data_IF_995862609481
#
_entry.id   IF_995862609481
#
_cell.length_a   1.000
_cell.length_b   1.000
_cell.length_c   1.000
_cell.angle_alpha   90.00
_cell.angle_beta   90.00
_cell.angle_gamma   90.00
#
_symmetry.space_group_name_H-M   'P 1'
#
loop_
_entity.id
_entity.type
_entity.pdbx_description
1 polymer ?
#
# COMPACT_ATOMS: atom_id res chain seq x y z
N UNK A 1 -49.15 13.05 13.21
CA UNK A 1 -48.30 11.57 13.97
C UNK A 1 -47.91 10.52 13.32
N UNK A 2 -48.66 9.91 11.99
CA UNK A 2 -48.27 8.27 11.22
C UNK A 2 -47.45 8.81 10.58
N UNK A 3 -47.55 10.04 9.89
CA UNK A 3 -46.59 10.10 8.82
C UNK A 3 -45.09 10.70 9.31
N UNK A 4 -44.97 11.39 10.31
CA UNK A 4 -43.67 11.15 10.97
C UNK A 4 -43.04 9.93 11.46
N UNK A 5 -43.64 8.93 12.10
CA UNK A 5 -42.74 7.92 12.52
C UNK A 5 -42.42 6.97 11.26
N UNK A 6 -43.35 7.20 10.01
CA UNK A 6 -42.79 6.51 8.94
C UNK A 6 -41.33 7.07 8.17
N UNK A 7 -41.87 8.32 8.56
CA UNK A 7 -40.42 9.23 8.39
C UNK A 7 -38.76 8.87 9.08
N UNK A 8 -39.24 8.79 10.52
CA UNK A 8 -38.17 8.73 11.21
C UNK A 8 -37.55 7.23 11.19
N UNK A 9 -38.59 5.69 10.74
CA UNK A 9 -38.24 4.59 10.60
C UNK A 9 -37.19 4.66 8.94
N UNK A 10 -38.05 5.43 8.22
CA UNK A 10 -37.19 4.99 6.79
C UNK A 10 -36.03 5.87 6.85
N UNK A 11 -35.92 6.69 7.60
CA UNK A 11 -34.37 7.46 8.11
C UNK A 11 -33.20 6.87 8.80
N UNK A 12 -33.92 6.24 9.64
CA UNK A 12 -32.96 4.88 10.63
C UNK A 12 -32.28 3.88 9.88
N UNK A 13 -33.44 3.43 8.73
CA UNK A 13 -32.77 2.37 7.79
C UNK A 13 -31.41 2.57 6.47
N UNK A 14 -31.31 4.14 6.32
CA UNK A 14 -30.36 4.63 5.75
C UNK A 14 -29.25 4.22 6.27
N UNK A 15 -28.92 4.22 7.57
CA UNK A 15 -27.81 4.46 9.10
C UNK A 15 -26.96 2.59 8.71
N UNK A 16 -27.38 2.06 8.00
CA UNK A 16 -26.95 0.20 8.12
C UNK A 16 -25.98 -0.19 7.04
N UNK A 17 -25.64 0.90 5.98
CA UNK A 17 -25.02 0.83 4.68
C UNK A 17 -23.84 1.33 4.68
N UNK A 18 -22.88 0.42 6.03
CA UNK A 18 -21.50 0.37 5.70
C UNK A 18 -20.95 -0.60 6.15
N UNK A 19 -21.08 -2.32 5.36
CA UNK A 19 -20.31 -3.28 5.75
C UNK A 19 -19.22 -2.88 4.51
N UNK A 20 -18.66 -2.28 4.21
CA UNK A 20 -17.40 -1.91 3.61
C UNK A 20 -16.07 -3.12 3.07
N UNK A 21 -15.88 -3.87 2.52
CA UNK A 21 -15.00 -5.10 2.40
C UNK A 21 -13.95 -4.53 2.74
N UNK A 22 -13.11 -5.31 3.23
CA UNK A 22 -11.74 -4.95 3.87
C UNK A 22 -10.83 -4.78 2.36
N UNK A 23 -10.15 -3.39 2.34
CA UNK A 23 -9.44 -3.09 1.94
C UNK A 23 -8.32 -2.25 2.38
N UNK A 24 -6.79 -2.33 1.51
CA UNK A 24 -5.52 -1.81 2.14
C UNK A 24 -5.90 -0.48 2.21
N UNK A 25 -6.71 0.64 1.73
CA UNK A 25 -6.96 2.16 1.56
C UNK A 25 -7.74 1.87 3.37
N UNK A 26 -8.45 1.06 3.73
CA UNK A 26 -9.28 1.32 4.96
C UNK A 26 -7.89 0.35 6.21
N UNK A 27 -7.21 -0.11 5.45
CA UNK A 27 -6.50 -0.98 6.79
C UNK A 27 -5.05 -0.44 6.82
N UNK A 28 -4.69 0.65 5.59
CA UNK A 28 -3.74 2.14 5.87
C UNK A 28 -4.40 2.87 7.50
N UNK A 29 -5.81 3.69 7.45
CA UNK A 29 -6.62 4.54 8.11
C UNK A 29 -6.45 3.64 9.31
N UNK A 30 -7.18 2.69 9.71
CA UNK A 30 -7.45 2.13 10.84
C UNK A 30 -5.85 1.91 11.29
N UNK A 31 -4.67 1.62 10.64
CA UNK A 31 -3.50 0.93 11.60
C UNK A 31 -2.21 2.70 12.05
N UNK A 32 -2.99 3.72 11.41
CA UNK A 32 -1.91 4.63 11.30
C UNK A 32 -1.43 5.54 12.80
N UNK A 33 -2.16 5.01 13.77
CA UNK A 33 -1.84 5.19 14.77
C UNK A 33 -1.64 3.71 15.89
N UNK A 34 -1.94 3.06 15.72
CA UNK A 34 -1.66 2.12 16.30
C UNK A 34 -0.57 1.55 16.64
N UNK A 35 0.33 0.93 17.96
CA UNK A 35 1.32 1.01 18.03
C UNK A 35 1.81 -0.58 17.08
N UNK A 36 3.31 -0.30 17.18
CA UNK A 36 3.80 -1.29 15.97
C UNK A 36 3.58 -1.13 14.69
N UNK A 37 2.88 -0.32 14.51
CA UNK A 37 2.58 0.18 12.91
C UNK A 37 3.32 1.78 13.01
N UNK A 38 3.99 1.91 11.31
CA UNK A 38 4.46 3.42 10.84
C UNK A 38 4.07 3.03 9.67
N UNK A 39 3.10 4.35 9.34
CA UNK A 39 2.25 4.66 7.84
C UNK A 39 3.43 6.08 7.37
N UNK A 40 3.80 6.44 6.44
CA UNK A 40 4.27 7.27 5.92
C UNK A 40 3.62 7.66 4.60
N UNK A 41 3.75 8.81 3.98
CA UNK A 41 3.13 9.46 2.89
C UNK A 41 4.28 10.38 2.22
N UNK A 42 4.67 9.40 0.69
CA UNK A 42 5.53 9.82 -0.12
C UNK A 42 5.42 10.67 -0.92
N UNK A 43 5.96 12.23 -1.80
CA UNK A 43 5.46 12.53 -2.84
C UNK A 43 7.06 12.15 -3.29
N UNK A 44 6.50 12.27 -5.18
CA UNK A 44 7.65 11.93 -6.33
C UNK A 44 8.96 12.91 -5.83
N UNK A 45 8.88 13.96 -5.15
CA UNK A 45 9.57 14.86 -4.90
C UNK A 45 11.07 14.01 -3.80
N UNK A 46 10.76 12.80 -3.25
CA UNK A 46 11.47 12.27 -2.38
C UNK A 46 12.76 11.68 -2.97
N UNK A 47 12.36 11.25 -4.10
CA UNK A 47 13.22 10.62 -5.19
C UNK A 47 14.37 11.42 -5.59
N UNK A 48 14.46 12.63 -5.57
CA UNK A 48 15.55 13.56 -5.29
C UNK A 48 16.57 13.57 -7.30
N UNK A 49 15.50 13.34 -7.87
CA UNK A 49 16.21 12.49 -9.16
C UNK A 49 16.69 13.93 -10.11
N UNK A 50 17.63 13.79 -10.80
CA UNK A 50 18.40 14.37 -11.59
C UNK A 50 17.38 13.87 -13.16
N UNK A 51 16.67 14.93 -13.32
CA UNK A 51 15.52 14.42 -14.51
C UNK A 51 16.25 14.42 -16.04
N UNK A 52 17.50 15.22 -16.07
CA UNK A 52 18.08 15.32 -17.07
C UNK A 52 19.46 13.71 -17.42
N UNK A 53 18.74 13.24 -16.19
CA UNK A 53 19.45 11.52 -16.35
C UNK A 53 18.67 10.30 -16.89
N UNK A 54 17.49 10.85 -16.91
CA UNK A 54 16.44 9.75 -16.57
C UNK A 54 16.33 9.70 -18.17
N UNK A 55 16.46 8.16 -18.90
CA UNK A 55 15.32 7.84 -19.77
C UNK A 55 14.22 8.24 -20.16
N UNK A 56 13.85 7.87 -21.51
CA UNK A 56 12.53 8.52 -21.78
C UNK A 56 11.43 7.61 -21.34
N UNK A 57 11.57 6.15 -20.72
CA UNK A 57 10.83 5.28 -19.73
C UNK A 57 10.99 5.84 -18.89
N UNK A 58 11.81 5.88 -17.64
CA UNK A 58 11.75 6.15 -16.54
C UNK A 58 10.92 7.68 -16.38
N UNK A 59 11.61 8.77 -17.33
CA UNK A 59 11.12 9.90 -17.53
C UNK A 59 9.09 9.42 -17.43
N UNK A 60 9.00 8.55 -18.46
CA UNK A 60 7.06 8.32 -18.25
C UNK A 60 6.36 7.50 -17.33
N UNK A 61 7.34 6.55 -16.55
CA UNK A 61 7.25 6.31 -15.26
C UNK A 61 6.94 7.09 -14.31
N UNK A 62 7.83 8.26 -13.99
CA UNK A 62 7.63 8.87 -13.12
C UNK A 62 6.83 9.82 -13.15
N UNK A 63 6.02 10.40 -14.15
CA UNK A 63 4.84 11.33 -14.68
C UNK A 63 3.63 10.52 -14.48
N UNK A 64 3.47 9.71 -14.43
CA UNK A 64 2.80 8.61 -14.51
C UNK A 64 2.35 8.30 -12.28
N UNK A 65 3.32 8.93 -11.81
CA UNK A 65 3.52 8.37 -10.40
C UNK A 65 2.70 9.77 -9.93
N UNK A 66 1.72 9.76 -8.90
CA UNK A 66 0.92 11.02 -8.58
C UNK A 66 1.86 10.39 -6.45
N UNK A 67 1.88 9.83 -6.21
CA UNK A 67 2.03 9.81 -4.89
C UNK A 67 2.48 8.15 -4.38
N UNK A 68 3.20 7.73 -3.15
CA UNK A 68 3.40 6.64 -2.76
C UNK A 68 2.89 6.79 -1.03
N UNK A 69 1.99 5.61 -0.84
CA UNK A 69 1.72 5.21 0.83
C UNK A 69 2.60 3.96 0.81
N UNK A 70 3.10 4.16 2.46
CA UNK A 70 3.94 3.24 2.83
C UNK A 70 3.53 2.60 4.18
N UNK A 71 3.08 1.68 4.56
CA UNK A 71 2.83 1.01 5.82
C UNK A 71 3.84 0.12 6.44
N UNK A 72 4.74 -0.14 7.51
CA UNK A 72 5.28 -1.12 7.80
C UNK A 72 4.24 -1.43 9.80
N UNK A 73 4.97 -2.58 9.53
CA UNK A 73 4.84 -3.71 10.80
C UNK A 73 6.01 -3.88 11.29
N UNK A 74 6.52 -3.33 12.51
CA UNK A 74 7.72 -3.51 12.93
C UNK A 74 8.02 -4.53 14.23
N UNK A 75 8.23 -5.97 13.90
CA UNK A 75 8.01 -6.27 15.20
C UNK A 75 9.30 -6.30 16.43
N UNK A 76 9.03 -6.10 17.50
CA UNK A 76 9.00 -6.15 18.82
C UNK A 76 8.95 -7.17 19.91
N UNK A 77 9.45 -7.57 20.74
CA UNK A 77 8.97 -8.58 22.18
C UNK A 77 8.01 -8.10 22.31
N UNK A 78 7.10 -6.65 22.64
CA UNK A 78 5.61 -6.71 23.12
C UNK A 78 4.79 -7.42 21.91
N UNK A 79 5.31 -7.07 20.28
CA UNK A 79 4.00 -7.63 19.24
C UNK A 79 4.73 -8.87 18.52
N UNK A 80 6.01 -9.47 18.91
CA UNK A 80 5.70 -10.51 18.04
C UNK A 80 4.68 -11.52 17.90
N UNK A 81 3.73 -11.53 18.79
CA UNK A 81 2.62 -12.31 18.79
C UNK A 81 1.14 -11.85 17.92
N UNK A 82 0.99 -10.75 17.77
CA UNK A 82 0.57 -10.25 16.64
C UNK A 82 0.93 -10.47 15.37
N UNK A 83 2.08 -10.15 14.81
CA UNK A 83 2.40 -10.47 13.44
C UNK A 83 1.78 -11.27 12.92
N UNK A 84 1.97 -12.69 13.28
CA UNK A 84 1.09 -13.54 12.06
C UNK A 84 -0.51 -13.50 12.03
N UNK A 85 -1.09 -12.66 12.74
CA UNK A 85 -2.71 -11.88 12.95
C UNK A 85 -2.82 -10.68 11.76
N UNK A 86 -1.87 -9.79 11.80
CA UNK A 86 -1.73 -8.56 11.11
C UNK A 86 -1.26 -8.82 9.75
N UNK A 87 -0.20 -9.78 9.52
CA UNK A 87 0.08 -10.43 8.30
C UNK A 87 -0.62 -11.45 7.59
N UNK A 88 -2.11 -12.30 8.36
CA UNK A 88 -2.51 -12.93 7.98
C UNK A 88 -4.16 -12.01 7.00
N UNK A 89 -4.04 -10.61 7.68
CA UNK A 89 -4.93 -9.82 7.06
C UNK A 89 -4.93 -9.29 5.98
N UNK A 90 -3.67 -9.36 5.77
CA UNK A 90 -2.85 -7.92 4.74
C UNK A 90 -3.24 -9.00 3.65
N UNK A 91 -2.73 -10.49 3.89
CA UNK A 91 -2.63 -12.01 2.51
C UNK A 91 -4.25 -11.77 2.13
N UNK A 92 -4.81 -11.60 3.12
CA UNK A 92 -6.89 -11.96 3.15
C UNK A 92 -7.03 -10.86 2.06
N UNK A 93 -6.59 -9.56 2.51
CA UNK A 93 -7.14 -8.31 1.50
C UNK A 93 -6.22 -8.82 -0.37
N UNK A 94 -5.00 -8.82 0.02
CA UNK A 94 -4.47 -9.14 -1.40
C UNK A 94 -5.32 -10.45 -1.91
N UNK A 95 -5.73 -11.39 -1.86
CA UNK A 95 -6.43 -12.72 -1.94
C UNK A 95 -7.75 -11.87 -2.53
N UNK A 96 -8.49 -10.68 -2.87
CA UNK A 96 -9.33 -10.40 -3.23
C UNK A 96 -8.92 -10.13 -4.89
N UNK A 97 -8.92 -10.62 -5.68
CA UNK A 97 -8.34 -10.77 -7.20
C UNK A 97 -9.23 -10.00 -8.08
N UNK A 98 -10.16 -9.91 -7.70
CA UNK A 98 -11.27 -9.07 -8.46
C UNK A 98 -10.42 -7.10 -8.13
N UNK A 99 -10.18 -6.93 -6.88
CA UNK A 99 -9.48 -5.29 -6.77
C UNK A 99 -8.17 -5.29 -6.92
N UNK A 100 -7.41 -7.00 -6.70
CA UNK A 100 -6.04 -6.98 -6.46
C UNK A 100 -5.40 -7.76 -7.37
N UNK A 101 -5.24 -7.49 -8.44
CA UNK A 101 -4.45 -8.54 -9.81
C UNK A 101 -3.10 -8.51 -9.39
N UNK A 102 -2.92 -10.26 -9.02
CA UNK A 102 -1.25 -10.26 -8.68
C UNK A 102 -0.18 -10.41 -9.95
N UNK A 103 0.61 -10.05 -9.70
CA UNK A 103 1.81 -9.68 -11.35
C UNK A 103 3.28 -10.49 -10.85
N UNK A 104 3.57 -11.03 -9.98
CA UNK A 104 4.90 -11.41 -9.28
C UNK A 104 4.50 -11.96 -7.58
N UNK A 105 5.01 -12.85 -7.11
CA UNK A 105 5.01 -13.68 -6.11
C UNK A 105 6.44 -14.23 -5.71
N UNK A 106 7.26 -14.16 -4.75
CA UNK A 106 8.49 -14.52 -4.07
C UNK A 106 8.16 -15.24 -3.23
N UNK A 107 9.06 -16.08 -2.57
CA UNK A 107 8.98 -16.85 -1.44
C UNK A 107 7.92 -17.45 -0.77
N UNK A 108 7.70 -17.97 0.38
CA UNK A 108 6.92 -18.89 0.75
C UNK A 108 6.70 -18.96 2.07
N UNK A 109 5.42 -18.93 2.81
CA UNK A 109 5.18 -18.94 4.62
C UNK A 109 5.00 -17.97 4.97
N UNK A 110 5.99 -17.22 5.55
CA UNK A 110 6.30 -16.27 6.57
C UNK A 110 7.06 -15.37 5.73
N UNK A 111 7.73 -15.82 4.89
CA UNK A 111 8.73 -14.66 3.90
C UNK A 111 8.85 -15.16 2.79
N UNK A 112 8.28 -13.70 2.05
CA UNK A 112 7.75 -13.82 0.93
C UNK A 112 7.55 -12.21 0.75
N UNK A 113 7.45 -12.17 -0.62
CA UNK A 113 7.22 -10.87 -1.48
C UNK A 113 6.13 -11.11 -2.52
N UNK A 114 5.15 -9.74 -2.85
CA UNK A 114 4.83 -9.64 -3.61
C UNK A 114 4.66 -8.67 -4.57
N UNK A 115 4.37 -8.48 -5.80
CA UNK A 115 3.73 -7.54 -6.49
C UNK A 115 2.35 -7.37 -6.82
N UNK A 116 1.31 -6.22 -6.58
CA UNK A 116 0.22 -6.73 -6.88
C UNK A 116 -0.46 -5.23 -7.45
N UNK A 117 -1.71 -5.04 -8.48
CA UNK A 117 -1.93 -4.15 -8.97
C UNK A 117 -3.71 -3.67 -9.18
N UNK A 118 -4.24 -2.73 -8.73
CA UNK A 118 -5.38 -2.35 -9.50
C UNK A 118 -5.62 -1.67 -10.74
N UNK A 119 -6.77 -1.54 -11.18
CA UNK A 119 -6.92 -1.58 -12.15
C UNK A 119 -6.76 -2.10 -13.83
N UNK A 120 -7.28 -2.38 -14.62
CA UNK A 120 -6.98 -3.13 -15.61
C UNK A 120 -5.67 -2.96 -16.36
N UNK A 121 -4.95 -4.43 -16.93
CA UNK A 121 -3.60 -4.34 -17.37
C UNK A 121 -2.84 -3.00 -18.18
N UNK A 122 -3.34 -2.35 -18.94
CA UNK A 122 -2.81 -1.42 -20.06
C UNK A 122 -4.10 0.33 -18.70
N UNK A 123 -4.34 -0.01 -17.76
CA UNK A 123 -4.45 1.39 -17.08
C UNK A 123 -4.82 1.31 -15.36
N UNK A 124 -3.24 1.28 -14.89
CA UNK A 124 -2.89 0.67 -13.66
C UNK A 124 -3.89 1.95 -13.03
N UNK A 125 -3.84 2.03 -11.42
CA UNK A 125 -4.45 2.78 -11.05
C UNK A 125 -3.20 2.80 -9.79
N UNK A 126 -2.96 1.43 -9.55
CA UNK A 126 -2.28 1.31 -7.74
C UNK A 126 -1.19 0.28 -8.31
N UNK A 127 -0.11 0.51 -7.71
CA UNK A 127 1.09 -0.94 -7.28
C UNK A 127 0.91 -0.95 -6.05
N UNK A 128 0.58 -2.03 -5.55
CA UNK A 128 1.35 -2.64 -4.35
C UNK A 128 1.86 -3.63 -4.34
N UNK A 129 3.39 -3.30 -3.44
CA UNK A 129 4.31 -3.85 -3.04
C UNK A 129 4.51 -4.81 -1.97
N UNK A 130 4.31 -5.73 -1.57
CA UNK A 130 3.83 -6.22 -0.09
C UNK A 130 5.40 -7.27 0.24
N UNK A 131 6.27 -6.94 0.89
CA UNK A 131 7.05 -7.76 1.55
C UNK A 131 6.78 -8.22 3.18
N UNK A 132 6.78 -9.47 3.42
CA UNK A 132 7.10 -10.15 5.29
C UNK A 132 8.61 -10.65 5.18
N UNK A 133 8.74 -10.68 6.71
CA UNK A 133 9.96 -11.34 7.35
C UNK A 133 9.80 -11.65 8.53
N UNK A 134 9.50 -13.12 9.20
CA UNK A 134 9.54 -13.54 10.70
C UNK A 134 9.77 -12.57 11.64
N UNK A 135 11.16 -12.31 10.86
CA UNK A 135 12.14 -11.87 11.85
C UNK A 135 11.97 -10.51 12.45
N UNK A 136 11.50 -9.12 11.62
CA UNK A 136 11.47 -7.90 11.46
C UNK A 136 9.96 -7.53 11.18
N UNK A 137 9.56 -7.85 10.68
CA UNK A 137 8.02 -7.60 10.50
C UNK A 137 7.24 -7.74 8.77
N UNK A 138 6.51 -6.86 7.97
CA UNK A 138 6.21 -6.39 6.89
C UNK A 138 6.21 -5.07 6.83
N UNK A 139 5.96 -4.84 4.96
CA UNK A 139 5.82 -3.78 4.79
C UNK A 139 4.96 -3.73 3.29
N UNK A 140 3.91 -2.81 3.40
CA UNK A 140 3.32 -2.71 2.44
C UNK A 140 3.21 -1.12 1.68
N UNK A 141 3.84 -1.26 0.71
CA UNK A 141 3.83 -0.19 -0.45
C UNK A 141 3.00 0.33 -1.16
N UNK A 142 1.98 1.22 -1.25
CA UNK A 142 0.93 1.33 -2.02
C UNK A 142 1.49 2.61 -3.09
N UNK A 143 1.99 2.50 -4.25
CA UNK A 143 2.31 3.40 -5.61
C UNK A 143 1.10 3.35 -6.58
N UNK A 144 0.83 4.88 -6.54
CA UNK A 144 -0.79 5.35 -6.60
C UNK A 144 -0.12 6.12 -7.72
N UNK A 145 -1.15 6.49 -9.06
CA UNK A 145 -0.78 7.38 -10.63
C UNK A 145 -1.98 6.75 -11.18
N UNK A 146 -1.19 7.22 -12.61
CA UNK A 146 -2.28 7.39 -13.31
C UNK A 146 -2.00 7.03 -14.71
N UNK A 147 -3.02 5.83 -15.10
CA UNK A 147 -2.39 5.15 -16.38
C UNK A 147 -1.32 4.80 -16.54
N UNK A 148 -0.72 4.08 -15.85
CA UNK A 148 0.34 3.26 -15.40
C UNK A 148 -0.01 1.43 -16.21
N UNK A 149 1.51 0.93 -16.60
CA UNK A 149 1.16 -0.13 -17.03
C UNK A 149 2.01 -0.94 -16.22
N UNK A 150 2.38 -2.15 -16.27
CA UNK A 150 3.23 -3.62 -15.99
C UNK A 150 4.40 -3.10 -16.02
N UNK A 151 5.17 -2.16 -16.85
CA UNK A 151 6.48 -2.06 -17.25
C UNK A 151 6.51 -0.84 -15.95
N UNK A 152 6.01 -0.06 -15.71
CA UNK A 152 6.42 1.00 -14.96
C UNK A 152 6.34 0.67 -13.84
N UNK A 153 5.70 -0.31 -13.27
CA UNK A 153 6.66 -0.90 -11.66
C UNK A 153 7.62 -1.04 -11.77
N UNK A 154 8.31 -1.73 -12.68
CA UNK A 154 9.96 -2.22 -13.04
C UNK A 154 10.78 -0.96 -13.35
N UNK A 155 10.64 -0.21 -14.31
CA UNK A 155 10.85 0.84 -14.30
C UNK A 155 11.18 1.63 -13.27
N UNK A 156 10.26 1.82 -12.20
CA UNK A 156 9.84 2.50 -11.01
C UNK A 156 10.71 1.77 -9.94
N UNK A 157 10.65 0.51 -9.90
CA UNK A 157 11.65 -0.13 -9.26
C UNK A 157 13.35 0.16 -9.38
N UNK A 158 13.52 0.21 -10.77
CA UNK A 158 14.67 0.39 -11.15
C UNK A 158 15.10 2.26 -10.70
N UNK A 159 14.45 3.19 -10.80
CA UNK A 159 14.68 4.29 -10.35
C UNK A 159 14.72 4.36 -9.26
N UNK A 160 13.92 3.86 -8.29
CA UNK A 160 14.10 3.58 -6.51
C UNK A 160 15.56 3.36 -6.17
N UNK A 161 15.96 2.30 -6.93
CA UNK A 161 17.59 2.00 -7.09
C UNK A 161 18.26 2.72 -7.21
N UNK A 162 17.98 3.43 -8.24
CA UNK A 162 19.32 4.65 -8.33
C UNK A 162 18.78 5.76 -7.43
N UNK A 163 18.01 6.28 -7.07
CA UNK A 163 17.80 7.18 -6.59
C UNK A 163 18.38 7.78 -5.11
N UNK A 164 18.86 8.96 -5.22
CA UNK A 164 19.41 9.61 -3.81
C UNK A 164 17.99 9.92 -2.98
N UNK A 165 17.46 8.57 -2.55
CA UNK A 165 16.58 8.98 -1.45
C UNK A 165 16.41 9.82 -0.39
N UNK A 166 15.73 11.60 0.35
CA UNK A 166 15.99 11.79 1.35
C UNK A 166 15.31 10.93 2.19
N UNK A 167 16.27 10.43 3.34
CA UNK A 167 16.80 9.26 3.97
C UNK A 167 16.02 10.15 5.28
N UNK A 168 15.67 11.34 5.42
CA UNK A 168 15.32 12.19 6.87
C UNK A 168 13.85 12.47 6.31
N UNK A 169 13.15 12.00 5.49
CA UNK A 169 11.54 11.79 4.91
C UNK A 169 11.12 10.20 5.43
N UNK A 170 12.10 9.49 5.45
CA UNK A 170 11.62 7.89 5.93
C UNK A 170 12.68 7.48 7.04
N UNK A 171 12.85 8.60 7.73
CA UNK A 171 13.30 8.64 9.01
C UNK A 171 12.19 7.84 10.01
N UNK A 172 11.12 7.50 9.97
CA UNK A 172 10.15 7.21 10.80
C UNK A 172 10.40 5.13 10.56
N UNK A 173 10.84 5.20 9.16
CA UNK A 173 11.14 3.78 8.40
C UNK A 173 12.53 3.14 9.39
N UNK A 174 13.26 3.58 9.74
CA UNK A 174 14.65 3.18 10.28
C UNK A 174 14.75 1.84 10.53
N UNK A 175 13.95 1.92 11.19
CA UNK A 175 13.70 0.60 12.23
C UNK A 175 13.29 -1.17 11.55
N UNK A 176 13.09 -0.62 10.02
CA UNK A 176 12.74 -1.75 9.04
C UNK A 176 14.45 -2.09 8.34
N UNK A 177 14.86 -1.18 8.04
CA UNK A 177 15.65 -1.15 7.50
C UNK A 177 17.64 -1.70 7.90
N UNK A 178 17.52 -2.42 9.40
CA UNK A 178 18.36 -3.22 9.94
C UNK A 178 18.54 -4.86 9.86
#
# INVERSE_FOLDING_TARGET
MRVITFLAIALSLLLFSCNSKPSLQKYFVENQEKPGFVVVDVSPSILNLDKTKLTADQSKALSSFEKMNILAYQINDKNKSEFDVERKKINEILKDTINYQQLMKFGSGKDGASISFVGDEDHIDEFILYGAKSDNGFAVVRILGKDMNPADAMTFLSVLKESNIDMKQLEALKGLMK
#
